data_IF_453921358762
#
_entry.id   IF_453921358762
#
_cell.length_a   1.000
_cell.length_b   1.000
_cell.length_c   1.000
_cell.angle_alpha   90.00
_cell.angle_beta   90.00
_cell.angle_gamma   90.00
#
_symmetry.space_group_name_H-M   'P 1'
#
loop_
_entity.id
_entity.type
_entity.pdbx_description
1 polymer ?
#
# COMPACT_ATOMS: atom_id res chain seq x y z
N UNK A 1 -1.50 -41.03 10.16
CA UNK A 1 -2.18 -39.72 10.69
C UNK A 1 -1.87 -38.46 11.23
N UNK A 2 -0.82 -38.93 12.37
CA UNK A 2 -0.62 -37.60 12.89
C UNK A 2 1.03 -36.67 12.49
N UNK A 3 1.19 -37.33 11.03
CA UNK A 3 2.62 -36.86 10.15
C UNK A 3 2.07 -35.95 8.92
N UNK A 4 0.76 -36.26 8.69
CA UNK A 4 -0.43 -35.31 7.55
C UNK A 4 -1.12 -34.11 8.07
N UNK A 5 -1.56 -34.11 9.67
CA UNK A 5 -1.58 -32.97 10.81
C UNK A 5 -0.47 -31.89 10.59
N UNK A 6 0.50 -32.39 11.18
CA UNK A 6 1.85 -31.44 11.05
C UNK A 6 2.18 -30.87 10.05
N UNK A 7 2.20 -31.75 8.94
CA UNK A 7 2.26 -30.88 7.92
C UNK A 7 1.40 -29.87 7.16
N UNK A 8 0.32 -30.24 7.15
CA UNK A 8 -0.73 -29.48 7.19
C UNK A 8 -0.69 -28.11 8.30
N UNK A 9 -0.59 -27.84 9.22
CA UNK A 9 -0.28 -27.21 10.42
C UNK A 9 0.73 -26.18 9.67
N UNK A 10 2.04 -27.20 9.61
CA UNK A 10 3.49 -26.19 8.92
C UNK A 10 2.90 -25.37 7.86
N UNK A 11 2.21 -26.19 7.03
CA UNK A 11 1.83 -25.29 5.68
C UNK A 11 0.66 -24.33 5.96
N UNK A 12 -0.24 -24.06 7.00
CA UNK A 12 -0.99 -22.90 7.29
C UNK A 12 0.18 -21.94 7.74
N UNK A 13 1.05 -22.62 8.89
CA UNK A 13 1.97 -21.41 9.29
C UNK A 13 2.44 -20.55 8.27
N UNK A 14 3.22 -21.22 7.56
CA UNK A 14 3.87 -20.87 6.25
C UNK A 14 2.72 -19.51 5.44
N UNK A 15 1.88 -19.59 5.39
CA UNK A 15 0.64 -19.04 4.35
C UNK A 15 0.50 -17.59 5.03
N UNK A 16 0.48 -17.79 6.62
CA UNK A 16 0.03 -16.68 7.70
C UNK A 16 0.88 -15.88 7.31
N UNK A 17 2.33 -16.53 7.39
CA UNK A 17 3.70 -15.20 7.57
C UNK A 17 3.95 -15.15 6.32
N UNK A 18 3.57 -15.13 5.27
CA UNK A 18 3.52 -15.00 3.74
C UNK A 18 2.46 -13.47 3.71
N UNK A 19 0.81 -13.99 3.91
CA UNK A 19 -0.04 -13.14 4.25
C UNK A 19 0.46 -11.57 5.31
N UNK A 20 0.89 -11.97 5.91
CA UNK A 20 1.79 -11.19 7.52
C UNK A 20 2.67 -10.00 6.38
N UNK A 21 3.45 -10.76 5.27
CA UNK A 21 5.13 -9.99 4.99
C UNK A 21 4.05 -8.85 3.78
N UNK A 22 2.87 -9.95 3.45
CA UNK A 22 2.07 -8.66 2.30
C UNK A 22 1.42 -7.53 2.55
N UNK A 23 1.10 -7.91 3.70
CA UNK A 23 0.75 -6.85 4.75
C UNK A 23 1.60 -5.61 4.98
N UNK A 24 2.71 -6.57 5.69
CA UNK A 24 3.87 -5.17 6.04
C UNK A 24 4.19 -4.21 4.72
N UNK A 25 4.42 -5.25 3.70
CA UNK A 25 5.00 -4.37 2.16
C UNK A 25 3.67 -3.46 1.93
N UNK A 26 2.47 -3.96 1.58
CA UNK A 26 1.39 -2.95 1.55
C UNK A 26 1.20 -1.93 2.86
N UNK A 27 1.34 -1.91 3.83
CA UNK A 27 1.57 -0.57 4.47
C UNK A 27 2.59 0.06 4.32
N UNK A 28 3.80 -0.54 3.77
CA UNK A 28 5.01 0.12 3.36
C UNK A 28 5.10 0.96 2.54
N UNK A 29 4.39 0.38 1.34
CA UNK A 29 4.10 1.17 -0.08
C UNK A 29 3.11 2.11 0.13
N UNK A 30 1.98 2.38 1.11
CA UNK A 30 1.20 3.44 1.54
C UNK A 30 2.10 4.34 2.42
N UNK A 31 2.87 3.98 3.54
CA UNK A 31 3.43 5.14 4.04
C UNK A 31 4.75 5.96 2.63
N UNK A 32 5.17 4.95 1.94
CA UNK A 32 6.16 5.32 0.52
C UNK A 32 5.23 6.63 -0.28
N UNK A 33 4.16 6.21 -0.39
CA UNK A 33 2.94 7.28 -1.21
C UNK A 33 3.05 8.58 -0.40
N UNK A 34 2.54 8.49 0.80
CA UNK A 34 2.37 9.45 1.59
C UNK A 34 3.80 10.47 1.95
N UNK A 35 5.43 9.72 2.21
CA UNK A 35 6.16 10.45 2.71
C UNK A 35 7.47 10.27 1.57
N UNK A 36 7.12 9.55 0.73
CA UNK A 36 8.31 9.33 -0.78
C UNK A 36 8.51 10.61 -1.48
N UNK A 37 7.88 11.53 -1.07
CA UNK A 37 8.55 12.90 -1.79
C UNK A 37 9.56 13.72 -0.95
N UNK A 38 9.08 13.64 0.27
CA UNK A 38 10.72 13.94 0.92
C UNK A 38 12.25 13.46 0.75
N UNK A 39 11.78 12.05 0.35
CA UNK A 39 13.46 11.05 0.27
C UNK A 39 13.88 11.41 -1.76
N UNK A 40 12.54 11.16 -1.98
CA UNK A 40 12.81 11.05 -3.42
C UNK A 40 13.26 12.63 -4.12
N UNK A 41 13.02 13.70 -3.86
CA UNK A 41 12.90 14.76 -4.54
C UNK A 41 14.34 15.00 -5.02
N UNK A 42 15.44 14.23 -4.04
CA UNK A 42 16.77 14.76 -4.18
C UNK A 42 17.63 13.86 -4.67
N UNK A 43 16.93 12.82 -5.05
CA UNK A 43 17.33 11.65 -6.30
C UNK A 43 16.22 11.48 -7.31
N UNK A 44 17.06 11.56 -8.77
CA UNK A 44 16.20 11.83 -9.92
C UNK A 44 15.32 10.15 -10.08
N UNK A 45 16.46 9.02 -9.81
CA UNK A 45 15.38 7.75 -10.46
C UNK A 45 14.62 7.54 -9.13
N UNK A 46 14.97 8.23 -7.75
CA UNK A 46 13.84 7.42 -6.61
C UNK A 46 12.80 8.62 -7.11
N UNK A 47 12.84 9.77 -7.69
CA UNK A 47 11.80 10.54 -8.10
C UNK A 47 10.64 9.99 -9.09
N UNK A 48 11.22 9.85 -10.26
CA UNK A 48 10.56 8.70 -11.08
C UNK A 48 9.94 7.66 -10.47
N UNK A 49 10.35 6.78 -10.15
CA UNK A 49 9.78 5.86 -8.98
C UNK A 49 8.54 6.26 -8.21
N UNK A 50 9.28 7.43 -7.30
CA UNK A 50 7.37 7.58 -6.71
C UNK A 50 6.72 8.22 -7.36
N UNK A 51 6.88 8.76 -8.77
CA UNK A 51 5.63 9.59 -9.25
C UNK A 51 5.10 8.24 -9.90
N UNK A 52 5.85 7.59 -10.84
CA UNK A 52 4.76 6.23 -10.96
C UNK A 52 4.33 5.47 -10.04
N UNK A 53 4.71 4.98 -8.40
CA UNK A 53 3.90 4.63 -7.50
C UNK A 53 2.32 5.26 -7.29
N UNK A 54 2.77 7.02 -7.40
CA UNK A 54 1.86 8.15 -7.08
C UNK A 54 0.53 7.85 -7.73
N UNK A 55 0.86 7.79 -9.66
CA UNK A 55 0.10 7.88 -10.49
C UNK A 55 -0.76 6.49 -10.20
N UNK A 56 0.06 5.20 -10.15
CA UNK A 56 -0.85 3.86 -10.07
C UNK A 56 -1.86 3.73 -8.57
N UNK A 57 -1.05 4.32 -7.51
CA UNK A 57 -2.40 4.58 -6.69
C UNK A 57 -3.34 5.57 -6.48
N UNK A 58 -3.29 6.32 -7.36
CA UNK A 58 -4.63 7.22 -7.99
C UNK A 58 -5.56 6.34 -8.68
N UNK A 59 -4.20 5.34 -9.66
CA UNK A 59 -5.67 4.48 -10.80
C UNK A 59 -5.79 3.48 -10.01
N UNK A 60 -5.75 3.37 -8.85
CA UNK A 60 -6.29 2.15 -8.19
C UNK A 60 -7.70 2.49 -7.16
N UNK A 61 -7.45 4.14 -6.56
CA UNK A 61 -8.16 4.31 -5.62
C UNK A 61 -9.62 4.71 -6.56
N UNK A 62 -9.02 5.35 -7.78
CA UNK A 62 -9.94 5.66 -9.08
C UNK A 62 -11.02 4.80 -9.42
N UNK A 63 -10.46 3.46 -10.14
CA UNK A 63 -10.86 2.92 -10.32
C UNK A 63 -11.73 1.23 -9.92
N UNK A 64 -12.61 0.83 -10.13
CA UNK A 64 -13.27 -0.06 -9.57
C UNK A 64 -12.56 -1.41 -9.27
N UNK A 65 -10.80 -1.64 -9.33
CA UNK A 65 -9.91 -2.56 -9.48
C UNK A 65 -9.52 -2.88 -7.91
N UNK A 66 -9.59 -3.88 -7.67
CA UNK A 66 -8.88 -4.76 -6.47
C UNK A 66 -6.95 -4.32 -6.51
N UNK A 67 -6.49 -3.57 -5.60
CA UNK A 67 -5.19 -3.81 -5.51
C UNK A 67 -4.64 -4.66 -5.89
N UNK A 68 -3.32 -5.03 -6.32
CA UNK A 68 -2.76 -6.51 -6.52
C UNK A 68 -2.50 -7.02 -5.42
N UNK A 69 -2.33 -6.48 -4.08
CA UNK A 69 -1.54 -6.57 -3.08
C UNK A 69 -2.52 -7.58 -1.93
N UNK A 70 -3.84 -6.72 -2.40
CA UNK A 70 -4.83 -6.87 -1.14
C UNK A 70 -5.56 -8.08 -1.90
N UNK A 71 -5.48 -8.54 -2.88
CA UNK A 71 -5.52 -9.93 -4.08
C UNK A 71 -4.36 -10.90 -3.29
N UNK A 72 -3.53 -10.29 -3.01
CA UNK A 72 -2.39 -11.76 -2.81
C UNK A 72 -2.24 -11.98 -1.53
N UNK A 73 -2.67 -10.98 -0.81
CA UNK A 73 -2.94 -10.73 0.96
C UNK A 73 -4.27 -12.16 0.75
N UNK A 74 -5.32 -11.83 0.38
CA UNK A 74 -6.80 -12.69 0.61
C UNK A 74 -6.82 -13.68 -0.05
N UNK A 75 -5.71 -14.14 -0.96
CA UNK A 75 -5.26 -15.17 -1.48
C UNK A 75 -4.56 -16.05 -0.43
N UNK A 76 -3.65 -15.41 -0.03
CA UNK A 76 -3.03 -16.23 1.08
C UNK A 76 -3.36 -16.59 2.38
N UNK A 77 -4.17 -15.49 2.62
CA UNK A 77 -5.04 -15.75 4.35
C UNK A 77 -5.89 -17.18 3.99
N UNK A 78 -6.58 -17.35 2.65
CA UNK A 78 -7.60 -18.04 2.34
C UNK A 78 -6.86 -19.44 2.46
N UNK A 79 -5.54 -19.68 2.20
CA UNK A 79 -5.04 -20.45 2.41
C UNK A 79 -4.70 -20.81 3.80
N UNK A 80 -4.36 -20.10 4.63
CA UNK A 80 -4.16 -20.16 6.23
C UNK A 80 -5.40 -20.55 6.55
N UNK A 81 -6.38 -20.42 6.03
CA UNK A 81 -7.51 -20.88 7.16
C UNK A 81 -8.65 -19.52 7.06
N UNK A 82 -7.69 -18.02 6.91
CA UNK A 82 -8.57 -16.89 7.58
C UNK A 82 -9.53 -16.70 6.43
N UNK A 83 -10.48 -16.29 6.92
CA UNK A 83 -11.73 -16.03 6.29
C UNK A 83 -11.18 -14.52 5.12
N UNK A 84 -11.19 -14.51 3.86
CA UNK A 84 -10.77 -13.18 2.98
C UNK A 84 -11.51 -11.96 3.35
N UNK A 85 -11.08 -10.85 3.30
CA UNK A 85 -11.86 -9.42 3.65
C UNK A 85 -12.60 -8.60 1.72
N UNK A 86 -13.84 -8.15 1.92
CA UNK A 86 -14.22 -7.86 0.86
C UNK A 86 -14.27 -6.52 0.61
N UNK A 87 -13.54 -5.72 1.71
CA UNK A 87 -12.89 -4.63 2.00
C UNK A 87 -12.09 -3.98 0.67
N UNK A 88 -11.60 -2.76 0.59
CA UNK A 88 -10.39 -1.85 0.45
C UNK A 88 -9.53 -2.21 1.88
N UNK A 89 -8.03 -2.35 1.48
CA UNK A 89 -6.97 -2.93 2.72
C UNK A 89 -7.43 -1.81 3.85
N UNK A 90 -7.53 -0.68 3.51
CA UNK A 90 -6.83 0.18 4.66
C UNK A 90 -8.67 0.30 5.62
N UNK A 91 -9.81 0.28 4.57
CA UNK A 91 -11.30 0.28 5.15
C UNK A 91 -10.96 -0.60 6.39
N UNK A 92 -10.67 -2.08 5.75
CA UNK A 92 -10.97 -3.53 6.86
C UNK A 92 -9.78 -3.32 7.42
N UNK A 93 -8.45 -2.74 7.34
CA UNK A 93 -7.71 -2.24 9.06
C UNK A 93 -8.85 -1.19 10.09
N UNK A 94 -8.56 -0.65 8.86
CA UNK A 94 -9.22 0.76 9.87
C UNK A 94 -10.48 0.81 10.68
N UNK A 95 -11.24 0.01 9.90
CA UNK A 95 -12.40 -0.34 10.28
C UNK A 95 -12.29 -1.32 12.16
N UNK A 96 -11.44 -2.36 12.14
CA UNK A 96 -10.30 -3.00 12.98
C UNK A 96 -10.15 -1.84 14.24
N UNK A 97 -9.57 -0.68 13.92
CA UNK A 97 -8.74 -0.35 14.96
C UNK A 97 -9.42 1.16 14.94
N UNK A 98 -10.23 1.36 14.70
CA UNK A 98 -10.87 3.17 15.12
C UNK A 98 -12.05 3.18 15.25
N UNK A 99 -12.83 2.06 15.11
CA UNK A 99 -14.70 1.96 15.23
C UNK A 99 -15.22 1.78 13.69
N UNK A 100 -16.31 1.16 13.53
CA UNK A 100 -16.75 1.28 12.30
C UNK A 100 -17.39 2.18 11.83
N UNK A 101 -17.53 2.87 10.52
CA UNK A 101 -18.34 3.64 9.71
C UNK A 101 -17.40 4.43 9.20
N UNK A 102 -16.20 4.42 8.66
CA UNK A 102 -15.58 5.32 8.17
C UNK A 102 -16.21 5.07 6.17
N UNK A 103 -16.72 6.41 5.84
CA UNK A 103 -17.44 5.72 4.64
C UNK A 103 -16.31 5.75 3.37
N UNK A 104 -16.36 4.97 2.95
CA UNK A 104 -15.10 4.35 1.64
C UNK A 104 -14.58 5.67 0.80
N UNK A 105 -16.00 6.20 0.54
CA UNK A 105 -15.32 7.70 -0.13
C UNK A 105 -14.97 8.54 0.37
N UNK A 106 -14.50 8.88 1.46
CA UNK A 106 -13.54 9.31 2.44
C UNK A 106 -11.96 8.96 2.14
N UNK A 107 -11.78 7.75 2.43
CA UNK A 107 -10.40 6.67 2.23
C UNK A 107 -10.21 7.44 0.78
N UNK A 108 -10.87 6.68 0.07
CA UNK A 108 -10.61 7.56 -2.09
C UNK A 108 -10.22 8.75 -1.81
N UNK A 109 -11.20 9.37 -1.36
CA UNK A 109 -10.60 11.47 -1.35
C UNK A 109 -9.22 11.59 -0.77
N UNK A 110 -9.22 10.71 0.23
CA UNK A 110 -8.27 11.77 1.15
C UNK A 110 -6.86 10.88 0.41
N UNK A 111 -6.97 9.67 -0.22
CA UNK A 111 -5.91 8.92 -0.79
C UNK A 111 -5.45 9.72 -1.86
N UNK A 112 -6.52 10.00 -2.65
CA UNK A 112 -6.41 10.58 -3.62
C UNK A 112 -5.49 12.13 -3.92
N UNK A 113 -6.24 12.62 -2.56
CA UNK A 113 -5.70 14.25 -2.16
C UNK A 113 -3.95 13.99 -2.07
N UNK A 114 -3.96 12.94 -1.04
CA UNK A 114 -3.01 13.05 -0.62
C UNK A 114 -1.98 12.41 -1.69
N UNK A 115 -1.84 11.69 -2.73
CA UNK A 115 -1.37 11.51 -3.85
C UNK A 115 -0.95 12.62 -4.84
N UNK A 116 -2.41 13.24 -5.24
CA UNK A 116 -2.15 14.51 -5.46
C UNK A 116 -0.67 15.86 -5.33
N UNK A 117 -1.38 16.23 -4.17
CA UNK A 117 -0.19 16.98 -3.35
C UNK A 117 0.95 16.44 -3.61
N UNK A 118 1.38 15.22 -3.45
CA UNK A 118 3.15 14.59 -3.27
C UNK A 118 3.28 15.18 -5.01
N UNK A 119 2.66 14.78 -5.93
CA UNK A 119 2.91 14.97 -7.33
C UNK A 119 3.01 16.43 -7.54
N UNK A 120 2.20 17.26 -7.01
CA UNK A 120 2.42 19.27 -6.93
C UNK A 120 3.30 19.35 -6.49
N UNK A 121 4.00 18.67 -5.06
CA UNK A 121 5.58 18.99 -4.49
C UNK A 121 6.64 18.93 -5.66
N UNK A 122 6.45 17.82 -6.83
CA UNK A 122 7.55 17.60 -7.69
C UNK A 122 7.35 18.57 -9.10
N UNK A 123 6.60 19.43 -8.99
CA UNK A 123 6.31 20.94 -10.17
C UNK A 123 7.13 21.67 -9.50
N UNK A 124 7.43 22.20 -8.10
CA UNK A 124 7.75 23.31 -7.46
C UNK A 124 9.17 23.29 -7.62
N UNK A 125 9.75 24.47 -7.86
CA UNK A 125 10.89 24.59 -8.13
C UNK A 125 11.90 24.54 -6.90
N UNK A 126 12.95 23.93 -6.86
CA UNK A 126 13.71 23.44 -5.44
C UNK A 126 14.57 25.50 -5.35
N UNK A 127 14.10 25.75 -3.90
CA UNK A 127 14.41 26.86 -3.33
C UNK A 127 16.15 27.07 -3.50
N UNK A 128 16.94 25.65 -3.73
CA UNK A 128 18.19 25.39 -3.32
C UNK A 128 18.91 24.81 -4.57
N UNK A 129 18.60 25.59 -5.75
CA UNK A 129 19.41 24.60 -6.93
C UNK A 129 19.65 25.67 -7.25
N UNK A 130 20.04 26.96 -7.34
CA UNK A 130 21.02 27.91 -8.03
C UNK A 130 22.58 27.73 -8.01
N UNK A 131 22.76 27.59 -8.51
CA UNK A 131 24.14 27.73 -9.03
C UNK A 131 25.53 26.67 -8.50
N UNK A 132 25.72 25.62 -9.40
CA UNK A 132 26.83 24.78 -9.78
C UNK A 132 27.08 24.82 -10.94
N UNK A 133 27.14 25.86 -11.65
CA UNK A 133 27.99 26.14 -13.06
C UNK A 133 29.10 27.29 -12.82
N UNK A 134 29.96 27.05 -12.58
CA UNK A 134 31.22 27.96 -12.66
C UNK A 134 32.31 26.86 -12.73
#
# INVERSE_FOLDING_TARGET
MVHCMAALASMTDIYSVLASSVLGLHLLFILWLMFGAIIARSRPLLKWVHITCLIWGILIEALPWPCPLTLLENWLESRAGVEPYQSGFLLHYLDALVYPKIPPVLLTVAGVVVCTLNLALYTRPFPGGRNRSQ
#
